data_IF_365624756331
#
_entry.id   IF_365624756331
#
_cell.length_a   1.000
_cell.length_b   1.000
_cell.length_c   1.000
_cell.angle_alpha   90.00
_cell.angle_beta   90.00
_cell.angle_gamma   90.00
#
_symmetry.space_group_name_H-M   'P 1'
#
loop_
_entity.id
_entity.type
_entity.pdbx_description
1 polymer ?
#
# COMPACT_ATOMS: atom_id res chain seq x y z
N UNK A 1 -8.27 -1.55 -4.05
CA UNK A 1 -8.03 -0.54 -4.14
C UNK A 1 -8.08 -0.21 -5.56
N UNK A 2 -8.58 1.28 -5.47
CA UNK A 2 -8.04 1.97 -7.23
C UNK A 2 -6.61 1.69 -8.33
N UNK A 3 -7.04 1.74 -9.54
CA UNK A 3 -5.27 1.35 -9.99
C UNK A 3 -4.21 2.78 -10.02
N UNK A 4 -5.01 4.16 -9.35
CA UNK A 4 -3.86 5.14 -8.57
C UNK A 4 -3.45 5.29 -7.33
N UNK A 5 -3.94 4.16 -6.55
CA UNK A 5 -3.28 3.89 -5.25
C UNK A 5 -1.88 3.48 -5.63
N UNK A 6 -1.04 4.03 -4.20
CA UNK A 6 -0.01 3.85 -3.78
C UNK A 6 0.51 2.98 -2.64
N UNK A 7 0.65 2.32 -2.37
CA UNK A 7 0.67 1.38 -1.36
C UNK A 7 1.97 1.14 -1.13
N UNK A 8 2.96 1.60 0.17
CA UNK A 8 4.15 1.10 0.39
C UNK A 8 4.38 1.61 1.90
N UNK A 9 5.65 0.53 2.20
CA UNK A 9 5.97 1.10 3.93
C UNK A 9 6.31 2.74 4.12
N UNK A 10 7.03 3.04 2.76
CA UNK A 10 7.15 4.73 3.10
C UNK A 10 7.27 4.98 1.73
N UNK A 11 7.54 6.85 1.48
CA UNK A 11 8.10 7.18 0.22
C UNK A 11 8.81 6.80 -0.58
N UNK A 12 8.74 6.42 -1.88
CA UNK A 12 9.81 5.71 -2.65
C UNK A 12 10.75 6.81 -2.76
N UNK A 13 11.00 8.24 -2.46
CA UNK A 13 12.29 8.85 -2.25
C UNK A 13 13.04 8.45 -1.08
N UNK A 14 12.24 8.63 0.10
CA UNK A 14 13.00 7.71 1.17
C UNK A 14 13.32 6.41 0.97
N UNK A 15 12.69 5.42 0.28
CA UNK A 15 13.06 3.99 0.16
C UNK A 15 14.02 3.73 -0.45
N UNK A 16 13.82 4.55 -1.76
CA UNK A 16 15.18 4.52 -3.05
C UNK A 16 16.55 5.23 -2.20
N UNK A 17 16.59 6.34 -1.38
CA UNK A 17 17.56 6.88 -0.49
C UNK A 17 18.24 5.63 0.21
N UNK A 18 17.65 4.68 0.68
CA UNK A 18 18.23 3.40 1.75
C UNK A 18 19.11 2.61 1.16
N UNK A 19 17.84 1.95 -0.02
CA UNK A 19 17.94 1.04 -0.58
C UNK A 19 19.46 1.15 -1.38
N UNK A 20 18.98 1.91 -2.22
CA UNK A 20 20.10 2.22 -3.80
C UNK A 20 21.32 3.16 -3.33
N UNK A 21 21.51 3.04 -1.72
CA UNK A 21 22.49 4.10 -1.19
C UNK A 21 23.75 3.91 -1.89
N UNK A 22 24.37 2.64 -1.92
CA UNK A 22 25.85 2.53 -2.63
C UNK A 22 25.73 2.46 -4.02
N UNK A 23 24.60 2.28 -4.91
CA UNK A 23 24.76 2.19 -6.15
C UNK A 23 24.53 3.80 -6.53
N UNK A 24 24.11 4.47 -5.93
CA UNK A 24 23.92 6.10 -5.88
C UNK A 24 25.42 6.45 -5.47
N UNK A 25 25.99 6.43 -4.81
CA UNK A 25 27.17 7.15 -4.52
C UNK A 25 28.06 6.39 -5.83
N UNK A 26 28.01 5.05 -6.38
CA UNK A 26 29.29 5.00 -7.27
C UNK A 26 28.78 5.39 -8.54
N UNK A 27 27.51 6.03 -8.87
CA UNK A 27 26.79 6.40 -10.44
C UNK A 27 27.70 7.55 -10.88
N UNK A 28 27.93 7.76 -12.05
CA UNK A 28 28.92 8.63 -12.16
C UNK A 28 27.61 10.25 -12.25
N UNK A 29 26.40 9.97 -12.47
CA UNK A 29 25.23 11.10 -12.13
C UNK A 29 24.57 10.60 -11.51
N UNK A 30 24.46 10.73 -9.87
CA UNK A 30 24.16 10.93 -8.56
C UNK A 30 22.40 11.22 -8.84
N UNK A 31 22.56 12.19 -9.54
CA UNK A 31 20.73 13.18 -9.72
C UNK A 31 20.03 12.12 -10.49
N UNK A 32 20.60 11.92 -12.11
CA UNK A 32 19.67 10.64 -12.59
C UNK A 32 19.59 9.65 -12.10
N UNK A 33 20.84 8.78 -11.44
CA UNK A 33 20.68 7.38 -10.95
C UNK A 33 19.11 7.47 -10.00
N UNK A 34 19.04 8.79 -8.90
CA UNK A 34 18.21 8.72 -8.07
C UNK A 34 17.09 9.05 -8.71
N UNK A 35 16.66 9.60 -9.71
CA UNK A 35 15.15 9.69 -10.61
C UNK A 35 14.40 8.09 -11.10
N UNK A 36 15.72 7.61 -11.60
CA UNK A 36 15.96 6.32 -12.13
C UNK A 36 15.07 5.29 -10.90
N UNK A 37 15.56 5.26 -9.89
CA UNK A 37 15.89 4.20 -8.51
C UNK A 37 14.40 4.84 -8.17
N UNK A 38 14.02 5.89 -7.90
CA UNK A 38 13.04 6.21 -7.14
C UNK A 38 11.70 5.69 -8.33
N UNK A 39 11.66 5.92 -9.23
CA UNK A 39 10.58 5.44 -10.67
C UNK A 39 10.56 4.17 -10.39
N UNK A 40 11.81 3.23 -10.55
CA UNK A 40 11.86 1.62 -10.58
C UNK A 40 11.34 1.68 -8.95
N UNK A 41 11.38 2.15 -7.96
CA UNK A 41 10.43 1.56 -6.38
C UNK A 41 8.96 1.96 -6.91
N UNK A 42 8.69 2.90 -7.15
CA UNK A 42 6.98 3.17 -7.29
C UNK A 42 6.49 2.47 -8.20
N UNK A 43 7.44 1.54 -10.10
CA UNK A 43 6.97 0.95 -10.75
C UNK A 43 6.54 -0.41 -9.86
N UNK A 44 7.32 -1.00 -9.20
CA UNK A 44 7.88 -2.01 -8.64
C UNK A 44 7.34 -2.65 -7.18
N UNK A 45 7.11 -1.21 -6.24
CA UNK A 45 6.71 -1.87 -5.04
C UNK A 45 5.63 -0.53 -4.36
N UNK A 46 5.82 0.44 -4.91
CA UNK A 46 4.37 1.47 -4.55
C UNK A 46 3.41 1.46 -5.90
N UNK A 47 2.82 0.22 -5.91
CA UNK A 47 1.98 -0.13 -6.59
C UNK A 47 0.89 -0.91 -6.47
N UNK A 48 -0.24 -1.15 -6.43
CA UNK A 48 -1.87 -1.69 -5.49
C UNK A 48 -1.43 -3.24 -6.05
N UNK A 49 -1.25 -3.45 -7.19
CA UNK A 49 -1.11 -4.92 -7.71
C UNK A 49 0.03 -6.02 -6.51
N UNK A 50 0.92 -5.49 -6.21
CA UNK A 50 1.44 -6.18 -4.91
C UNK A 50 0.60 -6.38 -3.76
N UNK A 51 0.14 -5.49 -3.58
CA UNK A 51 -0.58 -5.53 -2.28
C UNK A 51 -2.33 -6.43 -2.71
N UNK A 52 -2.27 -6.80 -3.66
CA UNK A 52 -3.31 -7.35 -4.32
C UNK A 52 -2.65 -9.02 -4.02
N UNK A 53 -1.21 -8.90 -4.93
CA UNK A 53 -0.77 -10.07 -4.80
C UNK A 53 -0.89 -10.97 -2.93
N UNK A 54 -0.35 -10.22 -2.14
CA UNK A 54 -0.14 -10.83 -1.02
C UNK A 54 -1.85 -10.93 -0.22
N UNK A 55 -2.51 -11.05 -0.84
CA UNK A 55 -4.20 -10.47 -0.54
C UNK A 55 -4.61 -9.54 0.86
N UNK A 56 -3.69 -8.56 0.83
CA UNK A 56 -3.65 -7.76 1.47
C UNK A 56 -4.94 -6.62 1.13
N UNK A 57 -5.38 -6.35 -0.06
CA UNK A 57 -6.44 -6.17 -0.73
C UNK A 57 -7.13 -7.10 -1.58
N UNK A 58 -8.05 -7.00 -1.22
CA UNK A 58 -9.34 -8.21 -1.69
C UNK A 58 -9.25 -7.75 -3.52
N UNK A 59 -9.68 -6.85 -4.10
CA UNK A 59 -9.24 -6.68 -5.55
C UNK A 59 -8.94 -5.19 -6.19
N UNK A 60 -8.96 -4.54 -7.39
CA UNK A 60 -8.25 -3.37 -7.87
C UNK A 60 -9.43 -3.25 -8.90
N UNK A 61 -10.47 -2.24 -8.07
CA UNK A 61 -11.08 -1.46 -9.33
C UNK A 61 -11.37 -0.44 -9.29
N UNK A 62 -12.01 0.05 -10.69
CA UNK A 62 -12.20 1.33 -11.40
C UNK A 62 -12.69 1.93 -10.21
N UNK A 63 -12.00 3.50 -10.38
CA UNK A 63 -13.04 4.57 -9.04
C UNK A 63 -14.47 4.66 -9.10
N UNK A 64 -15.21 4.56 -10.27
CA UNK A 64 -16.53 4.50 -10.37
C UNK A 64 -17.26 3.36 -10.02
N UNK A 65 -16.75 2.18 -9.65
CA UNK A 65 -17.35 1.05 -9.80
C UNK A 65 -17.33 1.10 -7.69
N UNK A 66 -16.53 2.16 -7.34
CA UNK A 66 -16.31 2.01 -6.18
C UNK A 66 -17.91 1.96 -4.80
N UNK A 67 -19.64 2.70 -5.40
CA UNK A 67 -20.27 2.61 -5.00
C UNK A 67 -20.83 1.73 -4.71
N UNK A 68 -20.91 0.37 -6.13
CA UNK A 68 -21.51 -1.19 -6.58
C UNK A 68 -20.92 -1.76 -5.31
N UNK A 69 -19.55 -1.79 -5.14
CA UNK A 69 -18.82 -2.40 -3.87
C UNK A 69 -18.75 -2.44 -2.76
N UNK A 70 -19.13 -1.21 -2.28
CA UNK A 70 -19.51 -1.06 -0.91
C UNK A 70 -20.78 -1.52 -0.47
N UNK A 71 -21.87 -1.26 -1.40
CA UNK A 71 -22.93 -1.71 -1.17
C UNK A 71 -22.81 -3.21 -1.28
N UNK A 72 -22.23 -3.57 -2.24
CA UNK A 72 -22.47 -5.69 -1.98
C UNK A 72 -21.67 -6.04 -0.84
N UNK A 73 -20.54 -5.34 -0.30
CA UNK A 73 -19.71 -5.73 0.67
C UNK A 73 -20.51 -5.70 2.09
N UNK A 74 -21.31 -4.11 2.38
CA UNK A 74 -22.25 -3.97 3.07
C UNK A 74 -23.53 -4.75 3.43
N UNK A 75 -23.92 -5.27 2.04
CA UNK A 75 -25.13 -6.27 2.37
C UNK A 75 -24.68 -7.87 2.88
N UNK A 76 -23.09 -8.35 2.14
CA UNK A 76 -22.48 -9.35 2.30
C UNK A 76 -22.63 -9.73 4.34
N UNK A 77 -22.00 -8.03 4.73
CA UNK A 77 -21.25 -8.16 5.90
C UNK A 77 -22.84 -7.76 7.03
N UNK A 78 -24.10 -8.09 6.79
CA UNK A 78 -24.92 -7.35 7.36
C UNK A 78 -25.69 -8.69 8.42
N UNK A 79 -24.78 -9.28 8.53
CA UNK A 79 -24.95 -10.77 9.21
C UNK A 79 -23.60 -11.45 10.48
N UNK A 80 -22.48 -10.10 9.83
CA UNK A 80 -21.30 -10.44 10.90
C UNK A 80 -21.26 -10.15 12.28
N UNK A 81 -20.90 -11.27 12.85
CA UNK A 81 -20.44 -11.03 14.26
C UNK A 81 -19.25 -11.37 14.80
N UNK A 82 -18.69 -11.12 15.39
CA UNK A 82 -17.56 -11.18 15.84
C UNK A 82 -17.24 -11.07 17.54
N UNK A 83 -16.37 -11.74 18.31
CA UNK A 83 -16.54 -12.22 19.92
C UNK A 83 -14.97 -11.79 19.88
N UNK A 84 -14.78 -10.87 20.86
CA UNK A 84 -13.67 -10.19 21.66
C UNK A 84 -13.41 -11.44 22.95
N UNK A 85 -11.87 -11.13 23.41
CA UNK A 85 -11.99 -11.57 24.36
C UNK A 85 -12.79 -10.95 25.48
N UNK A 86 -11.99 -11.72 26.97
CA UNK A 86 -13.06 -10.93 27.86
C UNK A 86 -12.05 -9.97 28.65
N UNK A 87 -12.55 -8.94 28.34
CA UNK A 87 -11.87 -8.01 29.43
C UNK A 87 -12.72 -6.79 30.08
N UNK A 88 -12.33 -5.79 31.19
CA UNK A 88 -13.24 -5.06 31.83
C UNK A 88 -13.71 -3.69 30.88
N UNK A 89 -12.27 -3.33 30.29
CA UNK A 89 -12.32 -2.38 28.95
C UNK A 89 -10.68 -2.81 28.51
N UNK A 90 -10.48 -1.81 27.60
CA UNK A 90 -8.96 -1.74 26.90
C UNK A 90 -8.39 -1.01 27.36
N UNK A 91 -7.35 -0.44 27.22
CA UNK A 91 -5.95 -0.17 27.70
C UNK A 91 -5.70 0.83 26.19
N UNK A 92 -6.24 1.93 25.88
CA UNK A 92 -5.65 2.56 24.42
C UNK A 92 -4.83 3.49 25.13
N UNK A 93 -3.29 3.85 24.16
CA UNK A 93 -3.08 4.83 24.33
C UNK A 93 -3.29 6.14 25.29
N UNK A 94 -2.70 7.04 25.98
CA UNK A 94 -3.23 8.06 26.65
C UNK A 94 -2.34 9.39 25.98
#
# INVERSE_FOLDING_TARGET
>A
AWPTAQIAVMHADGAANIIYRKEMQTADDPIKARAEFVEDFKNTFANPYEAAKLGYVDDIIEPDSTRPRIIAALLMLAGKRETLPAKKHGTMPL
#
